data_IF_065194912950
#
_entry.id   IF_065194912950
#
_cell.length_a   1.000
_cell.length_b   1.000
_cell.length_c   1.000
_cell.angle_alpha   90.00
_cell.angle_beta   90.00
_cell.angle_gamma   90.00
#
_symmetry.space_group_name_H-M   'P 1'
#
loop_
_entity.id
_entity.type
_entity.pdbx_description
1 polymer ?
#
# COMPACT_ATOMS: atom_id res chain seq x y z
N UNK A 1 50.47 21.64 -59.27
CA UNK A 1 50.30 20.78 -57.98
C UNK A 1 49.79 21.98 -56.88
N UNK A 2 49.29 22.70 -56.88
CA UNK A 2 48.62 23.43 -55.85
C UNK A 2 47.30 22.57 -55.26
N UNK A 3 46.74 22.07 -56.25
CA UNK A 3 45.53 21.14 -55.49
C UNK A 3 45.61 20.21 -54.79
N UNK A 4 46.44 19.56 -55.00
CA UNK A 4 46.92 18.28 -54.04
C UNK A 4 46.76 18.42 -53.00
N UNK A 5 47.58 19.72 -52.37
CA UNK A 5 47.50 20.06 -50.89
C UNK A 5 46.33 20.73 -50.29
N UNK A 6 45.39 21.31 -50.94
CA UNK A 6 44.17 22.11 -50.61
C UNK A 6 43.03 20.77 -50.29
N UNK A 7 43.37 19.58 -51.18
CA UNK A 7 42.28 18.84 -50.17
C UNK A 7 42.81 17.65 -49.14
N UNK A 8 44.22 17.51 -48.94
CA UNK A 8 44.71 17.25 -47.84
C UNK A 8 44.62 17.86 -46.75
N UNK A 9 44.87 19.56 -46.67
CA UNK A 9 44.31 20.26 -46.04
C UNK A 9 42.63 20.05 -45.01
N UNK A 10 42.19 19.92 -46.21
CA UNK A 10 40.63 19.87 -45.77
C UNK A 10 39.76 18.54 -45.28
N UNK A 11 40.91 17.45 -45.67
CA UNK A 11 40.43 15.96 -45.25
C UNK A 11 40.97 16.13 -43.51
N UNK A 12 42.16 16.87 -43.15
CA UNK A 12 42.34 16.83 -42.04
C UNK A 12 41.93 17.76 -41.12
N UNK A 13 41.22 18.63 -41.53
CA UNK A 13 40.39 19.65 -40.72
C UNK A 13 38.87 18.97 -40.85
N UNK A 14 38.65 18.36 -41.67
CA UNK A 14 37.08 17.52 -41.45
C UNK A 14 37.39 16.17 -40.18
N UNK A 15 38.53 15.64 -40.49
CA UNK A 15 38.91 14.47 -39.43
C UNK A 15 39.00 14.97 -37.85
N UNK A 16 39.54 16.78 -37.88
CA UNK A 16 39.92 17.03 -36.46
C UNK A 16 38.16 17.32 -36.23
N UNK A 17 37.06 17.83 -37.29
CA UNK A 17 35.97 18.45 -36.59
C UNK A 17 35.02 17.36 -36.23
N UNK A 18 35.38 16.07 -37.37
CA UNK A 18 34.37 14.69 -36.55
C UNK A 18 34.71 14.03 -35.49
N UNK A 19 36.54 14.10 -34.83
CA UNK A 19 36.56 13.62 -34.03
C UNK A 19 36.37 14.29 -32.85
N UNK A 20 36.22 15.76 -32.66
CA UNK A 20 35.96 16.86 -31.84
C UNK A 20 34.11 16.46 -31.57
N UNK A 21 33.42 16.14 -32.70
CA UNK A 21 32.19 16.33 -32.31
C UNK A 21 31.41 14.91 -31.95
N UNK A 22 32.11 13.27 -32.25
CA UNK A 22 32.40 11.90 -31.63
C UNK A 22 32.49 12.37 -30.23
N UNK A 23 34.15 13.09 -29.76
CA UNK A 23 34.21 13.16 -28.43
C UNK A 23 32.96 14.02 -27.77
N UNK A 24 32.39 14.99 -28.03
CA UNK A 24 31.57 16.23 -27.15
C UNK A 24 30.60 14.94 -26.91
N UNK A 25 29.89 14.15 -28.33
CA UNK A 25 28.65 13.09 -28.08
C UNK A 25 29.10 11.84 -27.27
N UNK A 26 30.22 11.34 -27.01
CA UNK A 26 30.25 10.60 -25.90
C UNK A 26 30.73 11.17 -24.32
N UNK A 27 31.34 12.46 -24.30
CA UNK A 27 31.01 13.07 -22.87
C UNK A 27 29.52 13.48 -22.59
N UNK A 28 28.51 13.73 -23.87
CA UNK A 28 26.77 14.11 -23.02
C UNK A 28 26.74 12.84 -22.72
N UNK A 29 26.91 11.30 -23.49
CA UNK A 29 26.67 10.11 -22.87
C UNK A 29 26.51 10.05 -21.89
N UNK A 30 28.14 9.95 -21.57
CA UNK A 30 28.02 10.07 -20.08
C UNK A 30 27.82 10.25 -19.20
N UNK A 31 28.18 11.90 -19.06
CA UNK A 31 27.05 12.75 -17.89
C UNK A 31 25.47 12.54 -18.26
N UNK A 32 24.45 11.81 -19.24
CA UNK A 32 23.66 11.66 -19.23
C UNK A 32 23.52 9.98 -17.92
N UNK A 33 24.09 9.12 -18.53
CA UNK A 33 24.21 8.38 -17.65
C UNK A 33 24.68 8.73 -16.07
N UNK A 34 25.52 9.01 -16.27
CA UNK A 34 25.67 9.57 -14.53
C UNK A 34 25.02 10.21 -13.72
N UNK A 35 23.92 11.06 -14.46
CA UNK A 35 22.86 12.19 -13.57
C UNK A 35 21.74 10.63 -13.94
N UNK A 36 21.92 10.02 -14.57
CA UNK A 36 20.43 9.04 -14.39
C UNK A 36 20.51 8.24 -13.09
N UNK A 37 21.63 7.54 -13.39
CA UNK A 37 22.41 6.88 -12.07
C UNK A 37 22.52 7.70 -10.81
N UNK A 38 23.05 9.23 -10.78
CA UNK A 38 22.81 9.47 -9.20
C UNK A 38 21.11 9.66 -8.79
N UNK A 39 20.17 9.81 -9.99
CA UNK A 39 19.31 10.25 -9.49
C UNK A 39 18.48 8.92 -9.10
N UNK A 40 18.89 7.52 -9.48
CA UNK A 40 18.37 6.39 -8.85
C UNK A 40 18.81 6.21 -7.98
N UNK A 41 20.17 6.62 -7.55
CA UNK A 41 21.28 6.17 -6.44
C UNK A 41 20.80 7.22 -5.28
N UNK A 42 20.26 8.60 -5.67
CA UNK A 42 20.10 9.76 -4.62
C UNK A 42 18.54 9.44 -4.19
N UNK A 43 17.70 8.80 -5.04
CA UNK A 43 16.01 8.49 -4.45
C UNK A 43 15.73 7.40 -3.76
N UNK A 44 17.30 6.65 -3.49
CA UNK A 44 17.25 5.23 -3.08
C UNK A 44 18.04 5.87 -1.80
N UNK A 45 18.00 6.61 -1.41
CA UNK A 45 19.11 7.59 -0.28
C UNK A 45 17.79 7.92 0.55
N UNK A 46 16.32 7.55 0.48
CA UNK A 46 15.46 8.11 1.33
C UNK A 46 16.12 7.52 2.64
N UNK A 47 16.47 8.25 3.94
CA UNK A 47 16.58 7.78 5.10
C UNK A 47 16.47 6.29 5.17
N UNK A 48 17.60 5.70 6.04
CA UNK A 48 17.51 4.32 6.39
C UNK A 48 16.69 4.07 7.77
N UNK A 49 15.31 4.73 7.51
CA UNK A 49 14.34 4.26 7.64
C UNK A 49 14.06 3.30 6.64
N UNK A 50 14.19 2.30 7.07
CA UNK A 50 14.32 0.49 5.98
C UNK A 50 12.39 0.79 5.73
N UNK A 51 12.13 1.18 4.02
CA UNK A 51 11.33 0.50 3.62
C UNK A 51 11.12 -1.20 4.09
N UNK A 52 10.59 -1.21 5.79
CA UNK A 52 9.90 -2.45 5.73
C UNK A 52 8.98 -2.69 4.90
N UNK A 53 9.07 -3.57 3.46
CA UNK A 53 7.93 -4.18 2.98
C UNK A 53 7.08 -3.84 4.12
N UNK A 54 5.75 -3.40 3.13
CA UNK A 54 4.38 -2.99 4.26
C UNK A 54 4.57 -4.43 4.82
N UNK A 55 4.70 -4.68 5.88
CA UNK A 55 4.59 -5.30 6.63
C UNK A 55 2.87 -6.15 6.57
N UNK A 56 2.31 -7.25 6.50
CA UNK A 56 1.46 -7.80 6.02
C UNK A 56 0.03 -7.37 7.16
N UNK A 57 -1.05 -6.53 6.56
CA UNK A 57 -2.03 -6.27 7.53
C UNK A 57 -2.37 -7.64 8.85
N UNK A 58 -1.60 -7.37 9.96
CA UNK A 58 -2.33 -8.39 10.91
C UNK A 58 -3.39 -7.61 11.72
N UNK A 59 -4.70 -7.16 11.26
CA UNK A 59 -5.19 -6.98 11.57
C UNK A 59 -6.51 -8.00 12.58
N UNK A 60 -6.51 -8.29 13.73
CA UNK A 60 -7.45 -9.49 14.33
C UNK A 60 -8.53 -8.59 14.96
N UNK A 61 -9.51 -10.07 14.70
CA UNK A 61 -10.84 -9.69 15.15
C UNK A 61 -11.50 -10.32 16.03
N UNK A 62 -12.21 -9.96 16.69
CA UNK A 62 -12.95 -10.17 18.13
C UNK A 62 -14.33 -10.14 17.74
N UNK A 63 -15.24 -11.25 17.47
CA UNK A 63 -16.69 -10.74 17.85
C UNK A 63 -17.40 -11.74 18.77
N UNK A 64 -18.13 -11.13 19.54
CA UNK A 64 -18.74 -11.44 21.09
C UNK A 64 -20.10 -11.30 21.07
N UNK A 65 -21.38 -12.24 20.87
CA UNK A 65 -22.89 -12.32 20.78
C UNK A 65 -22.60 -11.71 22.99
N UNK A 66 -24.13 -11.49 22.55
CA UNK A 66 -24.56 -10.68 24.10
C UNK A 66 -23.68 -10.95 25.02
N UNK A 67 -22.41 -10.62 25.22
CA UNK A 67 -21.54 -10.65 26.04
C UNK A 67 -20.94 -11.96 26.77
N UNK A 68 -21.19 -12.98 25.65
CA UNK A 68 -20.02 -14.42 25.40
C UNK A 68 -18.98 -14.32 24.72
N UNK A 69 -17.69 -14.77 25.22
CA UNK A 69 -16.61 -14.59 24.19
C UNK A 69 -16.80 -15.64 22.97
N UNK A 70 -17.24 -15.09 21.66
CA UNK A 70 -17.65 -16.21 20.74
C UNK A 70 -16.27 -15.40 19.63
N UNK A 71 -15.11 -16.67 19.55
CA UNK A 71 -14.20 -16.61 18.26
C UNK A 71 -13.45 -15.11 17.98
N UNK A 72 -11.87 -15.58 18.15
CA UNK A 72 -11.05 -14.75 18.34
C UNK A 72 -10.19 -15.37 16.52
N UNK A 73 -10.35 -14.04 15.59
CA UNK A 73 -10.00 -14.30 14.94
C UNK A 73 -8.70 -13.61 14.10
N UNK A 74 -8.01 -14.68 13.88
CA UNK A 74 -6.63 -14.11 13.03
C UNK A 74 -6.42 -14.07 11.70
N UNK A 75 -5.98 -13.03 10.83
CA UNK A 75 -6.78 -12.43 9.63
C UNK A 75 -6.01 -12.69 8.50
N UNK A 76 -5.10 -13.77 8.93
CA UNK A 76 -4.43 -14.14 7.09
C UNK A 76 -5.50 -14.17 6.11
N UNK A 77 -6.51 -14.81 6.55
CA UNK A 77 -7.24 -15.29 5.37
C UNK A 77 -9.01 -14.41 5.76
N UNK A 78 -10.09 -14.38 5.04
CA UNK A 78 -11.16 -13.91 5.20
C UNK A 78 -11.89 -15.17 5.79
N UNK A 79 -12.86 -14.61 7.15
CA UNK A 79 -12.89 -15.59 8.29
C UNK A 79 -14.72 -15.44 7.98
N UNK A 80 -15.76 -16.14 7.85
CA UNK A 80 -16.86 -16.39 7.91
C UNK A 80 -17.70 -16.95 9.37
N UNK A 81 -18.90 -16.11 9.56
CA UNK A 81 -19.43 -16.63 10.70
C UNK A 81 -20.89 -17.07 10.09
N UNK A 82 -21.33 -17.30 10.99
CA UNK A 82 -22.84 -17.59 10.70
C UNK A 82 -23.12 -17.09 11.83
N UNK A 83 -23.91 -16.08 11.94
CA UNK A 83 -24.53 -15.04 13.11
C UNK A 83 -25.79 -15.40 12.87
N UNK A 84 -26.49 -15.52 14.18
CA UNK A 84 -28.01 -15.80 14.59
C UNK A 84 -28.54 -14.64 14.50
N UNK A 85 -29.71 -14.35 14.87
CA UNK A 85 -30.63 -13.09 15.37
C UNK A 85 -29.72 -12.92 16.85
N UNK A 86 -29.49 -11.49 16.57
CA UNK A 86 -28.84 -10.85 18.23
C UNK A 86 -27.82 -9.78 18.36
N UNK A 87 -27.24 -9.59 19.10
CA UNK A 87 -26.07 -8.41 18.97
C UNK A 87 -24.90 -8.85 19.54
N UNK A 88 -23.96 -8.37 18.26
CA UNK A 88 -22.48 -8.62 18.41
C UNK A 88 -21.97 -7.73 18.57
N UNK A 89 -20.68 -7.61 19.39
CA UNK A 89 -19.66 -6.42 19.69
C UNK A 89 -18.96 -7.23 19.11
N UNK A 90 -18.19 -5.96 17.25
CA UNK A 90 -17.13 -6.72 17.22
C UNK A 90 -15.97 -5.69 17.61
N UNK A 91 -15.09 -6.23 17.38
CA UNK A 91 -13.40 -5.51 18.11
C UNK A 91 -12.31 -5.51 17.29
N UNK A 92 -12.09 -4.65 16.80
CA UNK A 92 -11.17 -4.99 16.00
C UNK A 92 -9.44 -4.49 16.34
N UNK A 93 -8.34 -5.17 16.74
CA UNK A 93 -7.48 -4.70 16.96
C UNK A 93 -6.25 -4.88 15.87
N UNK A 94 -5.00 -3.43 15.29
CA UNK A 94 -4.36 -3.36 14.58
C UNK A 94 -3.02 -3.08 15.67
N UNK A 95 -2.18 -4.48 15.60
CA UNK A 95 -1.13 -4.19 16.49
C UNK A 95 -0.40 -3.32 15.75
N UNK A 96 0.48 -3.03 16.80
CA UNK A 96 1.64 -1.91 16.43
C UNK A 96 2.62 -1.63 15.78
N UNK A 97 3.16 -2.57 15.10
CA UNK A 97 3.84 -3.19 13.88
C UNK A 97 2.79 -3.27 12.99
N UNK A 98 1.87 -3.75 12.71
CA UNK A 98 1.33 -3.77 11.15
C UNK A 98 1.09 -2.54 10.26
N UNK A 99 0.51 -3.01 8.90
CA UNK A 99 0.61 -1.93 8.53
C UNK A 99 -1.12 -1.07 8.61
N UNK A 100 -0.99 -0.17 8.20
CA UNK A 100 -2.63 0.19 8.38
C UNK A 100 -3.45 -0.28 7.69
N UNK A 101 -4.81 -0.18 7.98
CA UNK A 101 -5.82 -1.38 7.62
C UNK A 101 -7.23 -1.16 7.69
N UNK A 102 -8.65 -1.71 7.26
CA UNK A 102 -9.87 -1.62 7.72
C UNK A 102 -10.12 -2.96 7.21
N UNK A 103 -11.27 -3.37 8.59
CA UNK A 103 -12.07 -4.46 7.36
C UNK A 103 -13.22 -3.95 6.94
N UNK A 104 -13.34 -5.08 6.01
CA UNK A 104 -14.46 -5.37 4.97
C UNK A 104 -15.36 -6.46 5.60
N UNK A 105 -16.91 -6.02 5.63
CA UNK A 105 -17.80 -7.43 6.54
C UNK A 105 -18.36 -7.28 5.38
N UNK A 106 -19.25 -8.60 4.96
CA UNK A 106 -19.91 -8.93 3.61
C UNK A 106 -20.81 -9.68 4.11
N UNK A 107 -22.31 -9.15 3.83
CA UNK A 107 -23.46 -9.91 3.76
C UNK A 107 -24.02 -9.69 2.67
N UNK A 108 -24.29 -11.06 2.38
CA UNK A 108 -25.38 -11.04 1.08
C UNK A 108 -24.98 -10.66 0.09
N UNK A 109 -23.86 -10.29 -0.32
CA UNK A 109 -22.78 -9.81 -1.44
C UNK A 109 -22.67 -8.46 -1.12
N UNK A 110 -23.31 -7.69 -0.18
CA UNK A 110 -23.18 -6.06 0.07
C UNK A 110 -22.02 -6.11 1.12
N UNK A 111 -21.01 -5.14 0.72
CA UNK A 111 -19.99 -4.78 1.24
C UNK A 111 -20.52 -3.39 2.58
N UNK A 112 -19.83 -3.62 3.96
CA UNK A 112 -19.21 -2.63 4.49
C UNK A 112 -18.11 -2.22 5.37
N UNK A 113 -17.77 -1.34 5.66
CA UNK A 113 -16.13 -0.89 5.59
C UNK A 113 -16.08 -0.59 7.00
N UNK A 114 -15.21 -0.96 7.70
CA UNK A 114 -14.76 -0.07 8.83
C UNK A 114 -14.08 1.39 9.12
N UNK A 115 -13.77 2.15 9.62
CA UNK A 115 -13.05 3.24 9.65
C UNK A 115 -11.33 2.61 9.39
N UNK A 116 -11.19 3.70 9.12
CA UNK A 116 -9.25 3.30 9.11
C UNK A 116 -8.61 3.09 10.24
N UNK A 117 -7.68 2.08 11.04
CA UNK A 117 -6.97 1.97 11.66
C UNK A 117 -5.57 2.11 11.13
N UNK A 118 -4.95 3.36 11.65
CA UNK A 118 -3.88 4.48 11.29
C UNK A 118 -2.79 3.35 12.06
N UNK A 119 -1.60 2.94 11.87
CA UNK A 119 -0.40 2.78 12.23
C UNK A 119 0.07 3.58 13.16
N UNK A 120 0.53 2.70 14.45
CA UNK A 120 1.15 3.60 15.44
C UNK A 120 1.97 2.58 15.96
N UNK A 121 3.49 3.05 15.79
CA UNK A 121 4.88 2.22 16.19
C UNK A 121 5.00 2.14 17.80
N UNK A 122 3.36 2.96 18.90
CA UNK A 122 4.08 2.76 20.03
C UNK A 122 2.83 1.89 20.85
N UNK A 123 2.23 1.48 20.20
CA UNK A 123 0.42 1.22 20.99
C UNK A 123 -0.21 0.93 20.12
N UNK A 124 -1.07 -0.36 20.24
CA UNK A 124 -2.21 -1.42 19.45
C UNK A 124 -3.07 -0.12 19.19
N UNK A 125 -3.69 -0.23 17.98
CA UNK A 125 -5.10 0.47 17.63
C UNK A 125 -6.06 -0.23 17.39
N UNK A 126 -7.20 0.21 18.22
CA UNK A 126 -8.59 -1.01 18.41
C UNK A 126 -9.70 0.30 18.23
N UNK A 127 -10.37 -0.91 17.33
CA UNK A 127 -11.93 -0.35 17.00
C UNK A 127 -12.97 -1.02 17.42
N UNK A 128 -14.02 -0.66 17.85
CA UNK A 128 -14.74 -1.35 18.54
C UNK A 128 -16.25 -0.92 17.91
N UNK A 129 -17.25 -2.01 17.50
CA UNK A 129 -18.53 -1.63 17.01
C UNK A 129 -19.44 -2.37 17.05
N UNK A 130 -20.87 -2.24 16.85
CA UNK A 130 -22.10 -3.38 17.25
C UNK A 130 -22.61 -3.82 16.41
N UNK A 131 -22.89 -5.08 15.88
CA UNK A 131 -22.97 -5.80 15.20
C UNK A 131 -24.54 -6.06 15.18
N UNK A 132 -25.79 -5.37 14.87
CA UNK A 132 -27.52 -6.16 14.94
C UNK A 132 -27.85 -6.68 14.28
N UNK A 133 -27.98 -8.12 14.14
CA UNK A 133 -28.19 -9.09 12.83
C UNK A 133 -29.86 -9.27 13.57
N UNK A 134 -30.62 -8.39 11.94
CA UNK A 134 -32.47 -9.56 12.67
C UNK A 134 -32.49 -10.42 12.40
N UNK A 135 -32.01 -11.44 11.55
CA UNK A 135 -32.12 -12.74 10.96
C UNK A 135 -31.01 -13.38 10.83
N UNK A 136 -30.61 -14.91 11.06
CA UNK A 136 -29.51 -15.78 10.47
C UNK A 136 -29.18 -15.52 9.61
N UNK A 137 -28.00 -14.85 9.27
CA UNK A 137 -27.14 -14.51 8.01
C UNK A 137 -25.18 -14.87 8.17
N UNK A 138 -24.83 -14.89 7.41
CA UNK A 138 -23.52 -15.69 6.85
C UNK A 138 -22.98 -14.09 6.73
N UNK A 139 -21.81 -13.85 7.87
CA UNK A 139 -21.18 -12.72 8.06
C UNK A 139 -19.28 -13.04 7.42
N UNK A 140 -19.14 -12.08 6.27
CA UNK A 140 -17.01 -13.01 6.13
C UNK A 140 -16.63 -11.65 6.54
N UNK A 141 -15.70 -11.53 7.48
CA UNK A 141 -14.56 -10.57 7.83
C UNK A 141 -13.51 -10.84 6.75
N UNK A 142 -13.07 -9.81 5.68
CA UNK A 142 -11.88 -9.58 5.58
C UNK A 142 -11.01 -8.31 5.90
N UNK A 143 -9.84 -8.48 6.26
CA UNK A 143 -9.23 -7.73 6.53
C UNK A 143 -8.28 -6.88 5.46
N UNK A 144 -8.26 -5.54 4.90
CA UNK A 144 -7.80 -4.86 4.00
C UNK A 144 -6.65 -3.93 4.34
N UNK A 145 -5.81 -3.42 3.71
CA UNK A 145 -4.73 -2.79 4.01
C UNK A 145 -4.71 -1.37 3.47
N UNK A 146 -4.29 -0.46 3.38
CA UNK A 146 -4.78 0.82 3.27
C UNK A 146 -5.90 1.77 3.56
N UNK A 147 -6.12 2.78 2.74
CA UNK A 147 -7.25 3.56 3.51
C UNK A 147 -8.75 3.34 2.13
N UNK A 148 -9.97 3.06 2.61
CA UNK A 148 -10.84 3.07 1.97
C UNK A 148 -11.45 4.29 2.35
N UNK A 149 -12.27 4.82 0.91
CA UNK A 149 -13.06 6.13 0.76
C UNK A 149 -14.38 5.95 -0.07
N UNK A 150 -15.14 5.50 1.11
CA UNK A 150 -17.12 5.41 0.16
C UNK A 150 -17.82 5.53 1.32
N UNK A 151 -18.47 5.42 1.12
CA UNK A 151 -19.88 6.13 1.76
C UNK A 151 -20.53 5.02 2.89
N UNK A 152 -20.24 3.83 2.92
CA UNK A 152 -20.60 3.13 3.60
C UNK A 152 -19.24 2.45 4.50
N UNK A 153 -18.92 3.36 5.64
CA UNK A 153 -18.51 2.47 6.60
C UNK A 153 -18.68 2.68 8.44
N UNK A 154 -18.57 2.03 8.72
CA UNK A 154 -18.68 1.72 10.40
C UNK A 154 -17.89 2.49 10.93
N UNK A 155 -18.07 3.53 11.89
CA UNK A 155 -17.31 4.15 13.00
C UNK A 155 -16.73 3.64 14.27
N UNK A 156 -16.02 3.97 14.95
CA UNK A 156 -16.33 3.82 16.38
C UNK A 156 -17.15 3.63 17.35
N UNK A 157 -17.68 3.09 17.86
CA UNK A 157 -18.41 3.16 18.73
C UNK A 157 -20.05 3.22 17.97
N UNK A 158 -20.15 2.90 16.94
CA UNK A 158 -21.45 2.75 15.88
C UNK A 158 -22.23 1.17 15.76
N UNK A 159 -23.25 1.75 15.57
CA UNK A 159 -24.00 -0.08 15.42
C UNK A 159 -24.49 -0.02 13.69
N UNK A 160 -24.20 -1.28 13.83
CA UNK A 160 -24.31 -1.48 11.60
C UNK A 160 -25.46 -2.69 12.42
N UNK A 161 -26.62 -2.30 11.45
CA UNK A 161 -27.98 -3.24 11.75
C UNK A 161 -27.57 -4.05 10.12
N UNK A 162 -28.08 -5.18 9.72
CA UNK A 162 -28.35 -6.33 8.89
C UNK A 162 -29.13 -6.74 9.01
N UNK A 163 -30.68 -7.07 8.60
CA UNK A 163 -31.53 -7.77 8.09
C UNK A 163 -31.90 -8.15 6.88
#
# INVERSE_FOLDING_TARGET
MEQQNTEKLSDKAFARLALTSILGILVCIICLCSTTYAWFTGSVQVDSNTLKAADECLLSVSVYKDGTEEAIINTENPITLECEEGTYTVTLTLPKESASGYLVLTVDGQEYYSDYLQRNDNTDQTLTFTLNVKAAKTVTFTARWGIYSGDCHVKNGETLTIG
#
